data_IF_755824124937
#
_entry.id   IF_755824124937
#
_cell.length_a   1.000
_cell.length_b   1.000
_cell.length_c   1.000
_cell.angle_alpha   90.00
_cell.angle_beta   90.00
_cell.angle_gamma   90.00
#
_symmetry.space_group_name_H-M   'P 1'
#
loop_
_entity.id
_entity.type
_entity.pdbx_description
1 polymer ?
#
# COMPACT_ATOMS: atom_id res chain seq x y z
N UNK A 1 -8.62 24.65 -22.62
CA UNK A 1 -9.55 24.98 -21.86
C UNK A 1 -9.48 23.54 -20.61
N UNK A 2 -9.17 23.97 -19.54
CA UNK A 2 -8.29 22.93 -18.11
C UNK A 2 -8.56 21.58 -18.73
N UNK A 3 -7.44 21.04 -18.85
CA UNK A 3 -6.91 19.47 -18.65
C UNK A 3 -7.75 18.97 -17.29
N UNK A 4 -8.66 18.30 -17.32
CA UNK A 4 -8.89 17.66 -16.06
C UNK A 4 -7.63 16.96 -15.35
N UNK A 5 -7.39 17.86 -14.13
CA UNK A 5 -5.96 17.51 -13.63
C UNK A 5 -6.56 15.80 -12.79
N UNK A 6 -6.25 14.67 -13.30
CA UNK A 6 -6.29 13.37 -12.55
C UNK A 6 -5.75 13.76 -11.35
N UNK A 7 -6.68 12.70 -10.66
CA UNK A 7 -5.95 12.75 -8.95
C UNK A 7 -4.90 12.30 -8.86
N UNK A 8 -4.01 11.49 -9.76
CA UNK A 8 -2.27 11.40 -9.67
C UNK A 8 -1.86 12.91 -10.02
N UNK A 9 -2.36 13.50 -10.78
CA UNK A 9 -1.37 14.74 -10.99
C UNK A 9 -1.79 15.98 -9.84
N UNK A 10 -2.96 15.93 -9.42
CA UNK A 10 -3.57 16.53 -7.83
C UNK A 10 -2.15 15.97 -6.70
N UNK A 11 -2.19 15.10 -6.53
CA UNK A 11 -1.41 14.58 -5.50
C UNK A 11 0.19 14.83 -5.82
N UNK A 12 0.32 14.79 -6.47
CA UNK A 12 1.95 14.97 -7.23
C UNK A 12 2.21 16.36 -7.05
N UNK A 13 0.96 17.38 -7.38
CA UNK A 13 1.39 18.83 -6.69
C UNK A 13 1.32 19.17 -5.26
N UNK A 14 0.17 18.34 -5.00
CA UNK A 14 0.14 18.58 -3.62
C UNK A 14 1.27 18.20 -2.96
N UNK A 15 1.94 17.45 -2.73
CA UNK A 15 2.79 16.49 -1.84
C UNK A 15 4.19 17.24 -2.54
N UNK A 16 4.74 18.00 -3.96
CA UNK A 16 5.85 18.46 -4.06
C UNK A 16 5.47 20.13 -3.20
N UNK A 17 4.56 20.57 -3.02
CA UNK A 17 4.04 21.84 -2.14
C UNK A 17 4.21 21.59 -0.76
N UNK A 18 3.88 20.62 -0.10
CA UNK A 18 4.06 20.29 1.43
C UNK A 18 5.42 19.60 1.55
N UNK A 19 6.42 19.24 0.54
CA UNK A 19 8.03 18.86 0.54
C UNK A 19 8.44 20.58 0.73
N UNK A 20 8.27 21.28 -0.10
CA UNK A 20 8.51 22.76 0.02
C UNK A 20 7.81 23.49 1.15
N UNK A 21 7.01 23.49 1.34
CA UNK A 21 6.31 24.41 2.30
C UNK A 21 6.84 24.00 3.67
N UNK A 22 7.06 22.69 4.25
CA UNK A 22 7.02 22.05 5.25
C UNK A 22 8.63 21.63 5.36
N UNK A 23 9.24 21.81 4.32
CA UNK A 23 10.46 20.91 4.54
C UNK A 23 10.73 19.63 5.09
N UNK A 24 9.24 18.53 4.28
CA UNK A 24 9.45 17.37 4.24
C UNK A 24 10.88 16.97 3.92
N UNK A 25 11.43 15.69 4.01
CA UNK A 25 12.27 14.79 3.59
C UNK A 25 12.01 14.18 2.43
N UNK A 26 12.27 14.55 0.96
CA UNK A 26 11.31 13.76 -0.16
C UNK A 26 11.91 12.57 -0.24
N UNK A 27 12.96 11.95 0.35
CA UNK A 27 13.12 10.08 0.83
C UNK A 27 12.14 9.82 1.40
N UNK A 28 11.41 10.48 2.66
CA UNK A 28 10.31 9.87 3.18
C UNK A 28 9.00 10.10 3.16
N UNK A 29 8.58 9.91 2.18
CA UNK A 29 7.25 10.37 1.22
C UNK A 29 6.41 8.99 1.04
N UNK A 30 5.27 9.04 1.96
CA UNK A 30 4.55 7.95 1.66
C UNK A 30 2.89 7.97 1.12
N UNK A 31 1.87 7.02 0.71
CA UNK A 31 0.75 7.05 0.50
C UNK A 31 0.07 5.71 1.00
N UNK A 32 -1.07 6.30 1.99
CA UNK A 32 -1.57 4.73 1.92
C UNK A 32 -3.41 5.17 2.33
N UNK A 33 -4.14 4.33 2.17
CA UNK A 33 -5.30 4.78 1.87
C UNK A 33 -6.18 3.24 2.27
N UNK A 34 -7.58 3.41 2.29
CA UNK A 34 -8.32 2.06 2.71
C UNK A 34 -9.13 2.34 1.70
N UNK A 35 -10.03 1.01 0.72
CA UNK A 35 -11.05 0.87 -0.07
C UNK A 35 -10.23 1.56 -1.24
N UNK A 36 -10.89 2.13 -1.71
CA UNK A 36 -10.61 3.05 -3.16
C UNK A 36 -9.40 3.93 -3.13
N UNK A 37 -8.92 4.38 -1.56
CA UNK A 37 -7.63 5.14 -1.41
C UNK A 37 -6.72 4.08 -0.87
N UNK A 38 -6.65 2.54 -0.65
CA UNK A 38 -5.98 2.26 -1.06
C UNK A 38 -5.49 1.77 -2.37
N UNK A 39 -6.26 1.17 -3.00
CA UNK A 39 -6.40 1.51 -4.73
C UNK A 39 -5.50 2.93 -5.37
N UNK A 40 -6.17 3.82 -4.92
CA UNK A 40 -4.98 4.92 -5.24
C UNK A 40 -3.81 4.99 -4.65
N UNK A 41 -3.71 4.00 -3.77
CA UNK A 41 -2.01 4.07 -3.32
C UNK A 41 -1.45 3.08 -4.43
N UNK A 42 -2.10 2.48 -4.63
CA UNK A 42 -1.20 1.44 -5.84
C UNK A 42 -1.07 1.97 -6.92
N UNK A 43 -2.06 2.99 -7.55
CA UNK A 43 -2.01 3.62 -8.66
C UNK A 43 -1.37 4.95 -8.83
N UNK A 44 -1.03 5.79 -7.78
CA UNK A 44 -0.29 6.38 -7.21
C UNK A 44 1.20 5.98 -7.44
N UNK A 45 1.93 5.25 -6.73
CA UNK A 45 2.95 4.30 -6.67
C UNK A 45 3.35 4.48 -8.43
N UNK A 46 2.97 3.57 -9.00
CA UNK A 46 2.83 3.40 -10.64
C UNK A 46 2.83 4.68 -11.30
N UNK A 47 1.68 5.67 -10.89
CA UNK A 47 1.59 6.68 -12.26
C UNK A 47 2.34 7.76 -11.75
N UNK A 48 3.08 8.38 -10.33
CA UNK A 48 3.29 9.50 -9.22
C UNK A 48 4.63 8.78 -9.13
N UNK A 49 5.58 8.22 -10.65
CA UNK A 49 7.05 7.83 -10.77
C UNK A 49 7.89 9.04 -9.69
N UNK A 50 9.07 8.56 -8.69
CA UNK A 50 9.53 9.63 -7.97
C UNK A 50 8.92 10.25 -6.69
N UNK A 51 7.52 9.78 -6.51
CA UNK A 51 7.25 10.66 -5.60
C UNK A 51 7.09 9.96 -4.38
N UNK A 52 6.47 8.71 -4.10
CA UNK A 52 6.31 7.60 -2.80
C UNK A 52 7.47 6.89 -3.07
N UNK A 53 7.97 6.59 -1.50
CA UNK A 53 8.97 5.92 -1.17
C UNK A 53 8.29 4.13 -0.74
N UNK A 54 7.23 4.57 0.03
CA UNK A 54 6.31 3.27 -0.24
C UNK A 54 4.96 3.39 -0.04
N UNK A 55 4.59 2.62 -0.29
CA UNK A 55 2.80 2.35 -0.07
C UNK A 55 1.86 1.72 1.05
N UNK A 56 0.89 1.89 1.61
CA UNK A 56 -0.37 1.00 2.46
C UNK A 56 -1.47 1.17 2.00
N UNK A 57 -1.58 0.05 1.87
CA UNK A 57 -3.23 -0.46 1.45
C UNK A 57 -3.74 -0.97 2.36
N UNK A 58 -5.16 -0.65 2.62
CA UNK A 58 -5.84 -1.27 3.78
C UNK A 58 -7.02 -1.38 3.38
N UNK A 59 -7.62 -3.24 3.13
CA UNK A 59 -8.72 -3.25 2.65
C UNK A 59 -8.85 -2.76 0.85
N UNK A 60 -8.10 -2.58 0.08
CA UNK A 60 -7.69 -2.11 -0.67
C UNK A 60 -6.60 -2.75 -2.04
N UNK A 61 -6.53 -2.71 -3.19
CA UNK A 61 -5.76 -3.82 -4.11
C UNK A 61 -5.10 -3.00 -5.10
N UNK A 62 -4.13 -3.80 -5.86
CA UNK A 62 -4.02 -3.46 -7.67
C UNK A 62 -4.88 -4.16 -8.49
N UNK A 63 -5.54 -3.10 -8.98
CA UNK A 63 -6.63 -3.23 -10.23
C UNK A 63 -7.15 -2.58 -10.76
N UNK A 64 -8.43 -2.97 -11.40
CA UNK A 64 -9.09 -2.32 -12.22
C UNK A 64 -8.50 -1.55 -13.44
N UNK A 65 -8.61 -1.39 -14.56
CA UNK A 65 -8.55 -0.74 -15.92
C UNK A 65 -6.91 -0.83 -16.16
N UNK A 66 -6.37 0.32 -15.48
CA UNK A 66 -4.80 0.37 -15.57
C UNK A 66 -3.94 -1.15 -15.32
N UNK A 67 -4.58 -1.69 -14.15
CA UNK A 67 -3.66 -2.79 -14.05
C UNK A 67 -3.62 -4.17 -15.21
N UNK A 68 -4.83 -3.94 -15.82
CA UNK A 68 -4.72 -4.49 -17.04
C UNK A 68 -3.54 -5.12 -17.90
N UNK A 69 -3.30 -3.78 -17.99
CA UNK A 69 -1.98 -3.16 -18.76
C UNK A 69 -0.11 -3.76 -18.55
N UNK A 70 0.28 -4.82 -18.87
CA UNK A 70 1.25 -5.44 -18.51
C UNK A 70 2.29 -4.57 -17.76
N UNK A 71 2.54 -3.74 -18.33
CA UNK A 71 3.72 -2.24 -18.16
C UNK A 71 3.06 -1.33 -16.74
N UNK A 72 1.83 -2.17 -16.37
CA UNK A 72 1.03 -1.15 -15.25
C UNK A 72 2.33 -0.85 -13.89
N UNK A 73 3.83 -1.12 -14.15
CA UNK A 73 4.64 -0.61 -12.29
C UNK A 73 4.83 0.09 -12.44
N UNK A 74 5.40 0.28 -10.77
CA UNK A 74 6.44 1.87 -10.53
C UNK A 74 7.54 1.67 -11.44
N UNK A 75 8.22 2.54 -12.24
CA UNK A 75 9.44 2.71 -12.76
C UNK A 75 10.35 3.04 -11.65
N UNK A 76 10.54 3.62 -10.56
CA UNK A 76 11.32 3.14 -9.55
C UNK A 76 10.93 2.06 -8.19
N UNK A 77 11.89 1.94 -7.61
CA UNK A 77 11.03 0.90 -6.82
C UNK A 77 10.23 1.53 -5.50
N UNK A 78 9.49 0.93 -5.35
CA UNK A 78 8.15 1.48 -4.03
C UNK A 78 7.84 -0.30 -3.72
N UNK A 79 8.32 0.13 -2.31
CA UNK A 79 7.64 -1.16 -1.30
C UNK A 79 6.37 -0.76 -1.07
N UNK A 80 5.43 -2.02 -0.74
CA UNK A 80 4.24 -2.07 0.07
C UNK A 80 4.03 -2.40 0.82
N UNK A 81 2.99 -2.40 2.00
CA UNK A 81 2.22 -3.03 2.99
C UNK A 81 1.15 -3.24 2.67
N UNK A 82 0.32 -4.20 2.90
CA UNK A 82 -1.44 -4.74 2.14
C UNK A 82 -1.57 -5.09 3.85
N UNK A 83 -3.32 -4.71 4.07
CA UNK A 83 -3.83 -5.33 5.43
C UNK A 83 -5.16 -5.62 4.75
N UNK A 84 -5.62 -6.96 4.07
CA UNK A 84 -6.59 -7.58 3.95
C UNK A 84 -7.13 -8.46 5.08
N UNK A 85 -9.11 -8.07 4.81
CA UNK A 85 -9.53 -8.77 5.83
C UNK A 85 -9.97 -10.26 4.86
N UNK A 86 -9.78 -11.16 5.56
CA UNK A 86 -10.37 -12.57 5.42
C UNK A 86 -11.72 -12.66 4.96
N UNK A 87 -12.64 -12.04 5.39
CA UNK A 87 -14.34 -12.15 5.64
C UNK A 87 -14.24 -10.88 4.38
N UNK A 88 -13.07 -9.98 4.05
CA UNK A 88 -13.61 -9.00 2.87
C UNK A 88 -14.20 -9.17 1.91
N UNK A 89 -15.62 -8.77 1.65
CA UNK A 89 -16.16 -9.12 0.33
C UNK A 89 -15.06 -9.07 -1.34
N UNK A 90 -14.70 -8.56 -1.08
CA UNK A 90 -13.15 -7.65 -2.26
C UNK A 90 -11.89 -8.91 -1.51
N UNK A 91 -12.10 -9.63 -0.61
CA UNK A 91 -10.77 -10.31 -0.75
C UNK A 91 -10.28 -11.12 -1.82
N UNK A 92 -10.51 -11.65 -2.55
CA UNK A 92 -10.36 -12.34 -4.13
C UNK A 92 -9.41 -11.31 -5.02
N UNK A 93 -10.20 -9.76 -5.05
CA UNK A 93 -9.65 -8.95 -5.82
C UNK A 93 -8.16 -8.48 -5.39
N UNK A 94 -8.69 -8.30 -4.00
CA UNK A 94 -7.35 -7.76 -3.35
C UNK A 94 -5.90 -8.58 -3.56
N UNK A 95 -6.55 -10.02 -2.88
CA UNK A 95 -5.44 -10.93 -2.67
C UNK A 95 -5.13 -11.33 -4.74
N UNK A 96 -6.01 -11.18 -5.62
CA UNK A 96 -5.21 -11.36 -6.81
C UNK A 96 -4.57 -10.60 -7.57
N UNK A 97 -5.27 -8.67 -6.60
CA UNK A 97 -3.83 -7.85 -7.27
C UNK A 97 -2.85 -8.18 -6.80
N UNK A 98 -2.55 -8.58 -5.17
CA UNK A 98 -1.45 -8.42 -4.84
C UNK A 98 -0.36 -9.48 -5.09
N UNK A 99 -0.73 -10.70 -5.62
CA UNK A 99 -0.25 -11.59 -6.45
C UNK A 99 0.44 -11.25 -8.07
N UNK A 100 -0.35 -10.02 -8.59
CA UNK A 100 -0.25 -9.97 -9.88
C UNK A 100 0.95 -8.85 -9.83
N UNK A 101 0.78 -7.85 -8.95
CA UNK A 101 2.11 -7.08 -8.48
C UNK A 101 3.24 -7.69 -8.24
N UNK A 102 3.06 -9.20 -7.81
CA UNK A 102 4.67 -9.41 -7.02
C UNK A 102 4.58 -10.57 -8.16
N UNK A 103 4.00 -10.88 -8.88
CA UNK A 103 4.56 -11.43 -10.30
C UNK A 103 5.09 -10.55 -11.01
N UNK A 104 4.34 -9.27 -11.52
CA UNK A 104 5.16 -8.57 -12.58
C UNK A 104 6.53 -7.66 -11.92
N UNK A 105 6.93 -7.64 -10.67
CA UNK A 105 8.27 -7.24 -10.53
C UNK A 105 9.25 -8.19 -9.62
N UNK A 106 9.06 -9.80 -10.38
CA UNK A 106 9.59 -10.86 -9.96
C UNK A 106 9.65 -10.85 -8.51
N UNK A 107 8.94 -10.99 -7.51
CA UNK A 107 9.11 -11.02 -6.14
C UNK A 107 9.12 -12.31 -5.55
N UNK A 108 10.18 -12.09 -5.04
CA UNK A 108 10.62 -13.50 -3.96
C UNK A 108 9.89 -13.89 -2.74
N UNK A 109 9.62 -14.97 -2.09
CA UNK A 109 8.93 -14.94 -1.09
C UNK A 109 10.04 -14.67 0.20
N UNK A 110 9.74 -13.91 1.06
CA UNK A 110 11.02 -14.01 2.17
C UNK A 110 10.60 -14.80 3.22
N UNK A 111 11.21 -15.45 4.21
CA UNK A 111 10.54 -16.45 5.33
C UNK A 111 10.05 -15.07 6.66
N UNK A 112 8.87 -15.50 6.92
CA UNK A 112 7.94 -14.82 7.93
C UNK A 112 8.97 -14.40 9.40
N UNK A 113 9.09 -13.18 9.83
CA UNK A 113 9.74 -12.91 10.75
C UNK A 113 9.04 -14.19 11.78
N UNK A 114 9.87 -14.59 12.76
CA UNK A 114 9.32 -15.39 14.17
C UNK A 114 8.48 -14.75 14.62
N UNK A 115 7.39 -15.92 15.35
CA UNK A 115 6.36 -14.86 15.69
C UNK A 115 4.80 -14.56 15.05
N UNK A 116 3.99 -14.49 16.10
CA UNK A 116 2.72 -14.34 15.34
C UNK A 116 1.75 -13.48 15.73
N UNK A 117 0.75 -13.22 15.48
CA UNK A 117 -0.43 -12.79 16.11
C UNK A 117 -1.82 -13.22 15.79
N UNK A 118 -2.53 -14.01 17.01
CA UNK A 118 -3.56 -15.06 16.26
C UNK A 118 -4.52 -14.33 15.93
N UNK A 119 -5.33 -15.10 14.85
CA UNK A 119 -5.68 -14.83 13.37
C UNK A 119 -5.54 -13.86 12.78
N UNK A 120 -3.70 -13.80 12.48
CA UNK A 120 -3.39 -12.91 11.44
C UNK A 120 -2.37 -13.78 11.16
N UNK A 121 -2.44 -14.03 9.80
CA UNK A 121 -1.37 -14.36 8.89
C UNK A 121 -0.73 -12.88 7.86
N UNK A 122 0.85 -13.53 8.26
CA UNK A 122 2.09 -12.34 7.20
C UNK A 122 3.01 -13.15 6.27
N UNK A 123 3.14 -12.50 5.50
CA UNK A 123 3.68 -13.03 3.94
C UNK A 123 4.83 -11.79 3.66
N UNK A 124 5.69 -12.09 3.42
CA UNK A 124 6.63 -10.80 3.12
C UNK A 124 7.11 -11.32 1.33
N UNK A 125 7.73 -10.62 1.04
CA UNK A 125 8.43 -10.82 -0.35
C UNK A 125 9.52 -9.69 -0.55
N UNK A 126 10.89 -10.08 -1.18
CA UNK A 126 11.79 -8.88 -2.16
C UNK A 126 11.81 -9.07 -3.45
N UNK A 127 11.39 -7.42 -4.35
CA UNK A 127 11.07 -7.65 -5.50
C UNK A 127 12.57 -7.43 -6.35
N UNK A 128 12.77 -7.97 -7.63
CA UNK A 128 13.70 -8.03 -8.47
C UNK A 128 14.65 -6.29 -8.63
N UNK A 129 13.68 -5.43 -8.50
CA UNK A 129 13.84 -3.48 -7.84
C UNK A 129 14.25 -3.65 -6.85
N UNK A 130 14.77 -4.69 -5.42
CA UNK A 130 15.05 -4.16 -4.51
C UNK A 130 13.59 -3.44 -3.30
N UNK A 131 12.40 -3.42 -3.99
CA UNK A 131 11.23 -2.97 -3.25
C UNK A 131 10.70 -4.47 -2.12
N UNK A 132 9.88 -3.97 -1.15
CA UNK A 132 9.53 -5.23 -0.25
C UNK A 132 8.19 -5.08 -0.10
N UNK A 133 7.22 -6.11 0.10
CA UNK A 133 5.87 -6.60 -0.25
C UNK A 133 5.71 -7.05 0.93
N UNK A 134 4.77 -6.89 2.22
CA UNK A 134 4.26 -7.24 2.90
C UNK A 134 2.98 -7.27 2.93
N UNK A 135 2.52 -8.63 3.52
CA UNK A 135 0.69 -8.44 3.29
C UNK A 135 0.41 -9.31 4.79
N UNK A 136 -0.54 -8.58 5.19
CA UNK A 136 -0.87 -9.05 6.62
C UNK A 136 -2.82 -9.50 6.13
N UNK A 137 -3.27 -10.94 6.16
CA UNK A 137 -4.38 -11.21 5.97
C UNK A 137 -5.18 -11.31 7.86
N UNK A 138 -6.29 -10.54 7.80
CA UNK A 138 -6.90 -10.69 9.06
C UNK A 138 -7.94 -11.54 8.75
N UNK A 139 -8.00 -12.82 9.67
CA UNK A 139 -9.35 -13.64 9.97
C UNK A 139 -10.58 -12.95 10.13
N UNK A 140 -10.84 -12.66 10.92
CA UNK A 140 -12.27 -11.85 11.42
C UNK A 140 -12.54 -10.41 11.06
N UNK A 141 -11.67 -10.08 9.87
CA UNK A 141 -11.65 -8.69 9.22
C UNK A 141 -12.85 -8.79 8.13
N UNK A 142 -13.64 -7.65 7.90
CA UNK A 142 -14.28 -7.73 6.78
C UNK A 142 -13.72 -6.23 5.92
N UNK A 143 -14.70 -5.42 5.44
CA UNK A 143 -14.08 -4.19 4.95
C UNK A 143 -13.63 -2.91 6.15
N UNK A 144 -12.78 -3.17 6.19
CA UNK A 144 -12.05 -2.02 7.69
C UNK A 144 -11.47 -1.76 7.63
N UNK A 145 -10.66 -1.02 8.71
CA UNK A 145 -9.65 -0.41 9.44
C UNK A 145 -9.26 -1.09 10.34
N UNK A 146 -7.84 -2.40 10.82
CA UNK A 146 -8.26 -2.69 12.15
C UNK A 146 -7.41 -1.62 12.76
N UNK A 147 -7.74 -1.67 14.28
CA UNK A 147 -6.98 -0.90 15.60
C UNK A 147 -7.85 0.71 15.41
N UNK A 148 -8.35 1.05 14.51
CA UNK A 148 -9.16 2.33 14.25
C UNK A 148 -10.08 2.75 15.33
N UNK A 149 -9.94 3.74 16.23
CA UNK A 149 -10.39 4.25 17.33
C UNK A 149 -12.23 4.41 17.09
N UNK A 150 -12.61 4.96 16.12
CA UNK A 150 -13.65 5.88 15.70
C UNK A 150 -13.44 5.70 14.42
N UNK A 151 -14.61 5.79 13.84
CA UNK A 151 -15.25 6.02 11.83
C UNK A 151 -16.13 5.19 11.12
N UNK A 152 -16.42 5.48 10.01
CA UNK A 152 -17.44 4.70 9.69
C UNK A 152 -16.58 2.81 9.39
N UNK A 153 -15.19 2.72 8.90
CA UNK A 153 -15.20 1.77 8.95
C UNK A 153 -13.86 1.43 9.71
N UNK A 154 -13.69 1.95 11.36
CA UNK A 154 -13.21 1.56 12.03
C UNK A 154 -13.50 -0.23 12.81
N UNK A 155 -12.71 -0.77 12.96
CA UNK A 155 -12.88 -1.93 13.79
C UNK A 155 -11.79 -2.08 15.13
N UNK A 156 -12.45 -1.71 15.67
CA UNK A 156 -11.44 -1.32 17.30
C UNK A 156 -11.94 -2.86 17.97
N UNK A 157 -10.23 -3.10 18.71
CA UNK A 157 -10.13 -4.54 19.14
C UNK A 157 -9.69 -5.46 18.17
N UNK A 158 -9.36 -5.16 17.48
CA UNK A 158 -8.60 -6.05 16.18
C UNK A 158 -7.66 -6.17 16.74
N UNK A 159 -7.11 -7.56 16.40
CA UNK A 159 -5.43 -8.37 16.56
C UNK A 159 -4.31 -7.35 16.04
N UNK A 160 -4.77 -6.90 15.25
CA UNK A 160 -3.60 -5.60 14.99
C UNK A 160 -4.00 -3.93 14.92
N UNK A 161 -2.95 -3.25 14.97
CA UNK A 161 -3.17 -1.75 14.79
C UNK A 161 -2.47 -1.76 13.31
N UNK A 162 -3.36 -1.21 12.28
CA UNK A 162 -3.21 -0.51 11.22
C UNK A 162 -2.13 0.03 10.82
N UNK A 163 -2.58 1.32 11.75
CA UNK A 163 -1.61 2.75 11.93
C UNK A 163 -0.09 2.47 12.29
N UNK A 164 0.13 1.56 13.24
CA UNK A 164 1.08 1.66 13.51
C UNK A 164 2.08 0.40 12.82
N UNK A 165 1.12 -0.21 12.03
CA UNK A 165 2.25 -1.56 11.23
C UNK A 165 2.50 -0.84 10.07
N UNK A 166 1.57 0.02 9.51
CA UNK A 166 1.97 1.38 8.17
C UNK A 166 2.94 2.41 8.61
N UNK A 167 2.83 2.82 9.87
CA UNK A 167 4.45 3.66 10.36
C UNK A 167 5.63 2.87 10.19
N UNK A 168 5.66 2.07 11.33
CA UNK A 168 6.78 1.18 11.14
C UNK A 168 7.17 0.98 10.24
N UNK A 169 6.97 0.45 8.97
CA UNK A 169 7.20 0.04 7.56
C UNK A 169 7.66 1.38 7.07
N UNK A 170 6.78 2.26 7.12
CA UNK A 170 7.22 3.58 6.73
C UNK A 170 8.44 4.41 6.66
N UNK A 171 8.25 4.03 8.38
CA UNK A 171 9.98 4.40 8.88
C UNK A 171 11.25 3.87 8.31
N UNK A 172 11.21 2.48 8.08
CA UNK A 172 11.85 1.76 7.62
C UNK A 172 12.20 1.33 6.07
N UNK A 173 11.91 1.99 5.12
CA UNK A 173 11.46 2.21 3.56
C UNK A 173 11.35 3.85 3.31
N UNK A 174 12.89 4.56 3.48
CA UNK A 174 12.94 5.19 2.87
C UNK A 174 13.59 5.23 1.55
N UNK A 175 13.24 6.49 0.41
CA UNK A 175 13.68 5.92 -1.02
C UNK A 175 15.40 5.55 -1.05
N UNK A 176 16.09 5.09 -1.25
CA UNK A 176 17.46 5.04 -1.44
C UNK A 176 17.88 5.84 -2.28
N UNK A 177 19.14 6.38 -2.03
CA UNK A 177 19.58 7.66 -2.65
C UNK A 177 21.07 6.76 -3.49
#
# INVERSE_FOLDING_TARGET
>A
MLRRRGDVAFLKALTGRLITDWRVDPRRVYATGISNGGDMSFRAAVEATGVFAAIGAVSGGYGGPPAEAPGFVPAEPVSVLSIIGAQDRYFDIFDAGLKKWRERLDCQPRPAPAGGTDGVSRSSARCADGSDVEVYVVADMGHAWPGAKSGEMALPGAPIVATDLLWDFFAGHPRLG
#
